data_IF_530454587323
#
_entry.id   IF_530454587323
#
_cell.length_a   1.000
_cell.length_b   1.000
_cell.length_c   1.000
_cell.angle_alpha   90.00
_cell.angle_beta   90.00
_cell.angle_gamma   90.00
#
_symmetry.space_group_name_H-M   'P 1'
#
loop_
_entity.id
_entity.type
_entity.pdbx_description
1 polymer ?
#
# COMPACT_ATOMS: atom_id res chain seq x y z
N UNK A 1 -20.71 6.91 -20.19
CA UNK A 1 -20.43 8.36 -19.43
C UNK A 1 -19.21 7.51 -19.60
N UNK A 2 -17.61 8.02 -20.32
CA UNK A 2 -16.73 8.01 -20.28
C UNK A 2 -16.01 8.57 -18.89
N UNK A 3 -15.84 8.36 -17.71
CA UNK A 3 -14.78 9.19 -17.10
C UNK A 3 -13.66 8.91 -16.82
N UNK A 4 -12.88 9.17 -16.87
CA UNK A 4 -11.28 9.15 -16.30
C UNK A 4 -11.03 9.50 -15.63
N UNK A 5 -10.45 8.34 -14.29
CA UNK A 5 -10.35 8.56 -12.95
C UNK A 5 -8.81 8.55 -13.30
N UNK A 6 -8.22 9.75 -13.12
CA UNK A 6 -6.77 9.82 -12.72
C UNK A 6 -6.66 9.18 -11.05
N UNK A 7 -6.07 8.91 -11.00
CA UNK A 7 -5.49 8.61 -9.17
C UNK A 7 -5.17 10.30 -8.79
N UNK A 8 -5.56 10.47 -7.83
CA UNK A 8 -5.72 11.26 -6.98
C UNK A 8 -4.13 11.23 -6.72
N UNK A 9 -3.39 11.70 -7.66
CA UNK A 9 -1.89 12.28 -7.33
C UNK A 9 -1.91 13.86 -7.80
N UNK A 10 -2.15 14.55 -6.32
CA UNK A 10 -1.71 15.75 -6.13
C UNK A 10 -0.51 15.72 -6.42
N UNK A 11 0.23 16.57 -7.69
CA UNK A 11 1.23 16.89 -7.83
C UNK A 11 2.31 16.04 -8.43
N UNK A 12 2.40 16.42 -10.03
CA UNK A 12 3.53 15.67 -10.95
C UNK A 12 4.27 16.67 -10.45
N UNK A 13 5.49 15.72 -9.97
CA UNK A 13 6.38 16.55 -9.70
C UNK A 13 7.67 15.54 -10.95
N UNK A 14 8.24 15.96 -12.18
CA UNK A 14 9.14 15.41 -13.24
C UNK A 14 9.97 14.23 -12.32
N UNK A 15 10.11 13.36 -12.83
CA UNK A 15 11.44 12.12 -12.54
C UNK A 15 10.25 10.94 -11.70
N UNK A 16 9.18 10.78 -11.27
CA UNK A 16 8.58 9.73 -10.58
C UNK A 16 8.96 8.50 -11.40
N UNK A 17 9.20 7.58 -10.41
CA UNK A 17 9.00 5.83 -11.52
C UNK A 17 7.92 5.54 -10.98
N UNK A 18 6.98 5.45 -12.02
CA UNK A 18 5.37 5.32 -11.97
C UNK A 18 5.19 3.68 -10.92
N UNK A 19 4.89 3.89 -9.77
CA UNK A 19 4.41 2.58 -9.59
C UNK A 19 3.09 2.20 -10.72
N UNK A 20 3.24 1.06 -11.36
CA UNK A 20 2.41 1.15 -12.51
C UNK A 20 0.84 1.00 -11.69
N UNK A 21 0.16 2.09 -12.49
CA UNK A 21 -1.09 2.23 -12.39
C UNK A 21 -1.98 0.74 -12.32
N UNK A 22 -1.51 0.21 -12.84
CA UNK A 22 -1.64 -1.31 -12.83
C UNK A 22 -1.87 -2.13 -11.64
N UNK A 23 -0.67 -2.03 -10.75
CA UNK A 23 -0.13 -2.05 -9.14
C UNK A 23 -1.10 -1.63 -8.57
N UNK A 24 -1.43 -0.68 -8.89
CA UNK A 24 -2.58 0.47 -7.29
C UNK A 24 -4.04 -0.07 -7.87
N UNK A 25 -4.25 -0.04 -9.44
CA UNK A 25 -5.92 -1.17 -9.67
C UNK A 25 -5.75 -2.19 -9.27
N UNK A 26 -4.69 -3.42 -9.40
CA UNK A 26 -5.22 -4.48 -9.44
C UNK A 26 -5.17 -5.00 -7.32
N UNK A 27 -4.61 -3.66 -6.80
CA UNK A 27 -4.55 -3.74 -4.86
C UNK A 27 -6.38 -3.46 -4.68
N UNK A 28 -6.18 -2.12 -5.69
CA UNK A 28 -8.07 -1.91 -5.74
C UNK A 28 -9.01 -2.54 -5.91
N UNK A 29 -9.38 -3.80 -7.24
CA UNK A 29 -9.60 -4.81 -7.56
C UNK A 29 -9.52 -5.58 -6.46
N UNK A 30 -8.94 -6.20 -5.51
CA UNK A 30 -8.98 -6.97 -4.23
C UNK A 30 -9.88 -6.56 -3.48
N UNK A 31 -9.76 -5.20 -3.00
CA UNK A 31 -9.82 -4.11 -2.06
C UNK A 31 -11.88 -4.72 -2.51
N UNK A 32 -12.10 -4.23 -3.58
CA UNK A 32 -13.30 -4.07 -4.09
C UNK A 32 -14.15 -5.23 -3.60
N UNK A 33 -13.35 -6.48 -3.59
CA UNK A 33 -13.86 -8.00 -3.38
C UNK A 33 -14.21 -8.78 -4.64
N UNK A 34 -13.62 -7.63 -5.99
CA UNK A 34 -13.64 -8.05 -7.71
C UNK A 34 -13.06 -8.93 -7.96
N UNK A 35 -11.70 -9.29 -7.35
CA UNK A 35 -10.50 -10.14 -7.57
C UNK A 35 -10.53 -10.85 -6.06
N UNK A 36 -10.14 -12.07 -6.12
CA UNK A 36 -9.98 -12.99 -5.19
C UNK A 36 -8.42 -13.00 -5.14
N UNK A 37 -7.78 -12.31 -3.98
CA UNK A 37 -6.34 -12.87 -3.60
C UNK A 37 -6.18 -13.84 -3.62
N UNK A 38 -4.98 -14.34 -5.26
CA UNK A 38 -4.97 -15.40 -5.49
C UNK A 38 -3.57 -15.64 -4.12
N UNK A 39 -3.57 -16.37 -3.55
CA UNK A 39 -2.82 -16.76 -1.95
C UNK A 39 -1.71 -17.71 -2.47
N UNK A 40 -1.86 -17.95 -3.93
CA UNK A 40 -0.91 -18.94 -4.23
C UNK A 40 0.23 -18.05 -4.85
N UNK A 41 0.14 -16.91 -5.18
CA UNK A 41 1.21 -16.09 -5.76
C UNK A 41 1.93 -15.04 -4.86
N UNK A 42 1.87 -15.07 -3.79
CA UNK A 42 2.43 -14.53 -2.60
C UNK A 42 3.41 -15.57 -1.64
N UNK A 43 2.68 -16.85 -1.83
CA UNK A 43 3.79 -18.15 -0.65
C UNK A 43 4.87 -18.08 -1.38
N UNK A 44 5.41 -17.38 -2.45
CA UNK A 44 6.84 -17.77 -3.08
C UNK A 44 7.41 -16.63 -2.92
N UNK A 45 7.01 -15.68 -2.48
CA UNK A 45 7.78 -13.90 -2.75
C UNK A 45 8.73 -14.10 -1.33
N UNK A 46 10.15 -13.61 -1.81
CA UNK A 46 11.05 -13.86 -1.06
C UNK A 46 11.02 -12.71 0.37
N UNK A 47 9.99 -11.96 0.24
CA UNK A 47 9.68 -10.60 1.42
C UNK A 47 8.51 -10.35 1.34
N UNK A 48 7.18 -10.45 2.23
CA UNK A 48 6.12 -10.18 2.00
C UNK A 48 6.06 -9.17 3.44
N UNK A 49 5.03 -8.12 3.07
CA UNK A 49 4.78 -7.63 4.65
C UNK A 49 3.51 -8.14 5.47
N UNK A 50 3.46 -8.52 6.09
CA UNK A 50 2.63 -8.96 6.75
C UNK A 50 1.55 -8.59 7.87
N UNK A 51 2.20 -7.15 8.15
CA UNK A 51 1.45 -6.43 9.26
C UNK A 51 1.61 -5.38 9.50
N UNK A 52 1.19 -4.04 9.61
CA UNK A 52 1.37 -2.88 10.43
C UNK A 52 0.31 -2.46 11.03
N UNK A 53 0.85 -1.55 12.22
CA UNK A 53 0.31 -0.98 13.18
C UNK A 53 1.16 0.50 13.62
N UNK A 54 0.04 1.63 13.85
CA UNK A 54 0.85 2.47 14.52
C UNK A 54 -0.20 3.43 15.19
N UNK A 55 0.42 3.81 16.24
CA UNK A 55 -0.91 4.52 17.13
C UNK A 55 -2.03 5.74 16.50
N UNK A 56 -1.19 6.61 15.64
CA UNK A 56 -1.45 7.39 14.35
C UNK A 56 -1.22 7.60 13.08
N UNK A 57 -1.98 7.89 12.13
CA UNK A 57 -1.93 7.59 11.07
C UNK A 57 -1.81 6.32 10.31
N UNK A 58 -1.18 6.13 9.14
CA UNK A 58 -1.29 4.70 8.28
C UNK A 58 0.46 5.04 7.48
N UNK A 59 0.25 3.57 7.91
CA UNK A 59 1.92 3.84 6.88
C UNK A 59 1.93 3.91 5.42
N UNK A 60 3.08 4.80 4.93
CA UNK A 60 2.70 5.46 3.75
C UNK A 60 4.49 4.45 3.33
N UNK A 61 4.34 4.47 1.89
CA UNK A 61 5.36 4.13 0.68
C UNK A 61 5.66 5.40 0.42
N UNK A 62 6.93 5.25 0.23
CA UNK A 62 8.15 6.56 -0.52
C UNK A 62 7.34 7.77 -0.08
N UNK A 63 6.86 8.43 1.21
CA UNK A 63 6.29 9.30 1.66
C UNK A 63 5.92 9.02 2.91
N UNK A 64 5.99 10.70 3.36
CA UNK A 64 5.91 11.02 5.11
C UNK A 64 4.41 10.54 5.50
N UNK A 65 4.68 10.16 6.16
CA UNK A 65 2.96 9.43 6.90
C UNK A 65 1.80 10.31 6.88
N UNK A 66 2.36 11.77 7.42
CA UNK A 66 1.07 12.95 7.74
C UNK A 66 1.22 13.70 5.91
N UNK A 67 2.14 14.25 6.09
CA UNK A 67 2.27 15.26 4.91
C UNK A 67 2.18 14.88 3.56
N UNK A 68 2.16 13.54 3.36
CA UNK A 68 2.53 12.94 2.23
C UNK A 68 3.36 13.18 1.34
N UNK A 69 4.46 14.63 1.57
CA UNK A 69 5.51 14.94 0.79
C UNK A 69 6.59 13.66 0.99
N UNK A 70 7.78 14.01 -0.13
CA UNK A 70 8.71 12.65 0.03
C UNK A 70 9.27 12.76 1.21
N UNK A 71 9.94 11.60 1.29
CA UNK A 71 10.72 11.40 2.73
C UNK A 71 12.08 11.86 2.85
N UNK A 72 12.08 12.93 3.99
CA UNK A 72 12.97 13.71 4.47
C UNK A 72 13.36 14.04 5.87
N UNK A 73 14.74 13.62 6.09
CA UNK A 73 15.67 13.34 7.37
C UNK A 73 16.94 13.91 7.20
N UNK A 74 16.67 14.87 8.29
CA UNK A 74 17.71 16.17 8.34
C UNK A 74 17.45 17.30 6.86
N UNK A 75 18.68 17.28 6.50
CA UNK A 75 18.92 17.66 5.12
C UNK A 75 18.73 16.88 4.24
N UNK A 76 18.84 15.87 4.19
CA UNK A 76 19.06 14.52 3.35
C UNK A 76 17.59 14.64 2.74
N UNK A 77 16.95 14.56 1.35
CA UNK A 77 15.42 13.78 1.17
C UNK A 77 15.89 12.38 -0.08
N UNK A 78 15.15 11.72 0.26
CA UNK A 78 14.83 10.05 -0.37
C UNK A 78 13.95 9.86 -1.41
N UNK A 79 14.13 8.96 -2.54
CA UNK A 79 13.17 8.65 -3.21
C UNK A 79 12.46 7.59 -2.62
N UNK A 80 12.71 6.37 -1.85
CA UNK A 80 12.38 5.41 -1.21
C UNK A 80 12.09 5.05 0.35
N UNK A 81 11.01 4.64 0.68
CA UNK A 81 11.64 4.46 2.48
C UNK A 81 9.49 4.10 2.42
N UNK A 82 9.68 4.09 3.92
CA UNK A 82 8.64 4.01 4.78
C UNK A 82 8.46 4.74 5.84
N UNK A 83 6.84 5.78 5.37
CA UNK A 83 6.98 7.11 6.76
C UNK A 83 5.96 6.28 7.67
N UNK A 84 6.23 6.48 8.77
CA UNK A 84 5.59 5.61 10.00
C UNK A 84 5.26 6.59 10.93
N UNK A 85 4.50 6.32 12.31
CA UNK A 85 4.29 7.21 13.29
C UNK A 85 4.61 6.45 14.61
N UNK A 86 5.05 6.99 15.80
CA UNK A 86 5.02 5.91 17.00
C UNK A 86 3.18 6.20 17.62
N UNK A 87 3.15 4.94 18.58
CA UNK A 87 3.92 3.60 18.42
C UNK A 87 3.89 2.59 17.09
N UNK A 88 4.69 2.84 16.29
CA UNK A 88 4.75 1.83 14.70
C UNK A 88 5.33 0.65 15.53
N UNK A 89 4.69 -0.63 14.76
CA UNK A 89 5.32 -1.66 14.07
C UNK A 89 4.69 -2.37 12.68
N UNK A 90 5.97 -2.50 11.97
CA UNK A 90 5.30 -3.30 10.89
C UNK A 90 6.54 -4.32 10.59
N UNK A 91 5.67 -5.72 10.43
CA UNK A 91 7.00 -7.08 10.03
C UNK A 91 6.40 -7.67 8.59
N UNK A 92 7.47 -7.75 8.52
CA UNK A 92 8.12 -8.40 7.19
C UNK A 92 8.69 -9.84 7.56
N UNK A 93 7.34 -11.20 7.06
CA UNK A 93 8.28 -12.03 6.72
C UNK A 93 9.07 -12.13 5.17
N UNK A 94 9.88 -13.11 5.58
CA UNK A 94 11.50 -13.23 4.97
C UNK A 94 11.64 -14.58 4.27
N UNK A 95 12.24 -15.36 3.39
CA UNK A 95 12.39 -16.50 2.75
C UNK A 95 13.69 -16.44 3.37
N UNK A 96 14.50 -15.97 3.62
CA UNK A 96 15.82 -16.50 4.40
C UNK A 96 16.91 -16.20 3.38
N UNK A 97 16.60 -15.45 2.36
CA UNK A 97 17.35 -15.57 1.05
C UNK A 97 18.04 -14.20 1.29
N UNK A 98 18.03 -12.95 1.85
CA UNK A 98 18.87 -11.67 2.29
C UNK A 98 19.93 -12.13 3.38
N UNK A 99 21.14 -11.26 2.89
CA UNK A 99 21.92 -11.19 4.19
C UNK A 99 22.11 -9.75 4.68
N UNK A 100 21.69 -8.74 4.23
CA UNK A 100 21.67 -7.28 4.77
C UNK A 100 20.04 -6.43 4.75
N UNK A 101 19.80 -6.12 5.96
CA UNK A 101 18.62 -5.22 5.80
C UNK A 101 19.32 -3.31 6.27
N UNK A 102 19.31 -2.36 5.51
CA UNK A 102 19.93 -1.36 5.20
C UNK A 102 18.55 -0.07 5.42
N UNK A 103 18.87 1.12 5.98
CA UNK A 103 18.17 2.04 6.12
C UNK A 103 18.77 2.84 6.54
N UNK A 104 18.52 4.35 6.50
CA UNK A 104 18.63 5.69 7.18
C UNK A 104 17.57 6.31 7.67
N UNK A 105 17.43 6.43 9.31
CA UNK A 105 16.15 6.59 9.90
C UNK A 105 16.06 7.68 11.06
N UNK A 106 15.08 8.60 10.82
CA UNK A 106 15.00 9.48 12.01
C UNK A 106 13.44 10.26 11.74
N UNK A 107 13.50 11.33 12.45
CA UNK A 107 11.82 11.84 12.75
C UNK A 107 11.97 12.35 10.65
N UNK A 108 10.92 12.65 10.13
CA UNK A 108 10.58 12.97 9.30
C UNK A 108 10.92 14.75 9.54
N UNK A 109 11.48 15.37 8.70
CA UNK A 109 11.86 16.92 8.61
C UNK A 109 10.99 17.13 7.72
N UNK A 110 9.50 17.97 8.37
CA UNK A 110 8.73 18.46 7.13
C UNK A 110 7.83 19.71 8.21
N UNK A 111 6.82 20.09 7.38
CA UNK A 111 6.06 21.36 8.00
C UNK A 111 5.94 21.46 9.37
N UNK A 112 5.04 19.92 9.70
CA UNK A 112 4.72 19.77 11.25
C UNK A 112 5.45 19.71 12.48
N UNK A 113 6.43 18.47 12.39
CA UNK A 113 7.59 18.15 12.95
C UNK A 113 8.50 19.45 13.43
N UNK A 114 8.77 19.99 12.40
CA UNK A 114 10.38 21.27 12.54
C UNK A 114 10.98 20.62 13.53
N UNK A 115 11.21 20.89 14.71
CA UNK A 115 12.33 20.57 15.92
C UNK A 115 11.57 19.73 16.94
N UNK A 116 10.36 19.49 16.38
CA UNK A 116 9.61 18.56 17.43
C UNK A 116 9.50 17.05 17.24
N UNK A 117 9.12 16.34 18.04
CA UNK A 117 9.13 14.63 17.75
C UNK A 117 10.30 14.05 18.44
N UNK A 118 10.14 12.81 18.83
CA UNK A 118 11.17 12.04 19.83
C UNK A 118 10.95 10.43 19.68
N UNK A 119 11.18 10.10 18.38
CA UNK A 119 11.68 8.76 18.74
C UNK A 119 12.91 7.31 19.20
N UNK A 120 12.43 6.54 19.08
CA UNK A 120 14.14 5.51 18.73
C UNK A 120 13.51 4.54 17.80
N UNK A 121 14.48 4.24 17.36
CA UNK A 121 13.81 2.79 15.97
C UNK A 121 14.34 1.75 16.68
N UNK A 122 13.44 0.29 16.65
CA UNK A 122 14.22 -1.08 17.06
C UNK A 122 13.78 -1.83 15.60
N UNK A 123 15.17 -2.53 15.46
CA UNK A 123 14.84 -3.93 14.60
C UNK A 123 15.06 -5.31 15.04
N UNK A 124 14.48 -5.80 14.93
CA UNK A 124 13.93 -7.02 15.37
C UNK A 124 14.05 -8.09 14.86
N UNK A 125 14.79 -9.29 14.43
CA UNK A 125 15.00 -10.10 13.65
C UNK A 125 14.99 -11.76 14.46
N UNK A 126 13.77 -12.09 14.03
CA UNK A 126 13.48 -13.65 14.40
C UNK A 126 13.10 -13.77 16.14
N UNK A 127 12.42 -12.73 16.45
CA UNK A 127 12.23 -12.27 17.65
C UNK A 127 13.10 -11.56 18.58
N UNK A 128 14.24 -11.20 18.13
CA UNK A 128 15.37 -10.74 19.01
C UNK A 128 15.74 -9.43 18.44
N UNK A 129 15.62 -8.74 19.40
CA UNK A 129 15.72 -7.11 19.09
C UNK A 129 17.72 -7.26 19.07
N UNK A 130 17.46 -6.85 17.80
CA UNK A 130 19.04 -6.66 17.17
C UNK A 130 19.91 -5.50 17.07
N UNK A 131 19.19 -4.04 17.40
CA UNK A 131 19.18 -2.66 17.03
C UNK A 131 18.03 -2.21 17.64
N UNK A 132 18.76 -0.97 18.28
CA UNK A 132 17.93 0.28 19.06
C UNK A 132 18.25 1.63 19.46
N UNK A 133 18.25 2.07 18.10
CA UNK A 133 18.81 3.90 17.78
C UNK A 133 18.90 4.56 19.31
N UNK A 134 19.89 5.40 19.42
CA UNK A 134 19.34 6.53 20.84
C UNK A 134 18.50 7.14 20.08
N UNK A 135 17.53 7.91 20.81
CA UNK A 135 16.44 8.67 20.91
C UNK A 135 16.57 9.83 19.44
N UNK A 136 15.99 9.54 18.36
CA UNK A 136 16.52 10.64 17.00
C UNK A 136 15.14 11.91 17.86
N UNK A 137 15.49 13.03 17.06
CA UNK A 137 14.89 14.22 17.61
C UNK A 137 14.98 15.33 16.09
N UNK A 138 13.77 15.94 15.93
CA UNK A 138 13.32 16.55 14.47
C UNK A 138 14.82 17.57 14.57
N UNK A 139 14.86 17.16 13.09
CA UNK A 139 16.09 18.05 12.55
C UNK A 139 16.90 17.04 12.57
N UNK A 140 17.39 16.44 13.33
CA UNK A 140 18.43 15.68 13.31
C UNK A 140 19.16 14.71 12.06
N UNK A 141 20.18 14.76 12.06
CA UNK A 141 20.93 13.74 10.69
C UNK A 141 20.39 12.39 11.05
N UNK A 142 20.07 11.81 10.05
CA UNK A 142 19.82 10.52 9.31
C UNK A 142 20.59 9.96 10.76
N UNK A 143 20.32 8.65 10.90
CA UNK A 143 20.96 7.43 11.59
C UNK A 143 21.25 6.13 10.42
N UNK A 144 22.51 5.46 10.23
CA UNK A 144 22.50 4.92 9.29
C UNK A 144 22.63 3.26 9.99
N UNK A 145 21.68 2.41 8.94
CA UNK A 145 21.62 1.05 9.75
C UNK A 145 22.05 0.25 8.94
N UNK A 146 22.70 -1.02 9.36
CA UNK A 146 23.54 -2.55 8.33
C UNK A 146 23.35 -3.20 8.93
N UNK A 147 22.09 -4.18 9.73
CA UNK A 147 21.76 -5.43 10.25
C UNK A 147 21.75 -6.54 9.32
N UNK A 148 22.92 -7.29 10.07
CA UNK A 148 22.63 -8.85 9.24
C UNK A 148 21.38 -9.61 9.77
N UNK A 149 20.76 -10.11 8.37
CA UNK A 149 19.53 -10.79 8.57
C UNK A 149 19.59 -12.34 7.84
N UNK A 150 20.98 -12.67 7.60
CA UNK A 150 21.23 -14.01 6.81
C UNK A 150 20.22 -15.38 7.40
N UNK A 151 19.76 -15.46 6.80
CA UNK A 151 18.55 -16.84 6.97
C UNK A 151 17.47 -16.18 7.65
N UNK A 152 16.93 -15.32 8.14
CA UNK A 152 16.31 -14.68 8.91
C UNK A 152 14.47 -15.02 7.95
N UNK A 153 13.61 -15.26 8.93
CA UNK A 153 12.48 -15.27 8.75
C UNK A 153 11.80 -14.37 8.87
N UNK A 154 11.86 -13.55 9.92
CA UNK A 154 11.07 -12.33 10.39
C UNK A 154 12.14 -11.16 10.50
N UNK A 155 11.36 -10.13 10.10
CA UNK A 155 11.48 -8.76 10.30
C UNK A 155 10.56 -7.80 10.62
N UNK A 156 10.55 -7.15 11.83
CA UNK A 156 10.09 -6.12 12.21
C UNK A 156 11.15 -4.66 12.57
N UNK A 157 9.99 -3.65 11.96
CA UNK A 157 10.53 -2.84 11.93
C UNK A 157 9.45 -1.77 13.14
N UNK A 158 10.45 -1.02 14.16
CA UNK A 158 9.69 -0.94 15.32
C UNK A 158 9.98 0.43 15.29
N UNK A 159 8.79 1.43 15.91
CA UNK A 159 9.40 2.79 16.48
C UNK A 159 8.92 3.57 17.65
N UNK A 160 9.36 3.32 18.68
CA UNK A 160 8.80 3.82 20.31
C UNK A 160 8.77 5.70 20.28
N UNK A 161 7.85 5.96 21.01
CA UNK A 161 7.51 7.31 21.50
C UNK A 161 8.25 7.87 21.96
N UNK A 162 9.62 6.74 22.39
CA UNK A 162 10.79 7.54 23.34
C UNK A 162 10.46 7.81 24.53
N UNK A 163 8.82 7.80 25.32
CA UNK A 163 8.45 7.46 26.96
C UNK A 163 8.45 9.23 26.82
N UNK A 164 7.40 10.13 25.96
CA UNK A 164 7.37 11.20 26.05
C UNK A 164 6.18 11.60 25.52
N UNK A 165 5.05 10.50 24.62
CA UNK A 165 4.01 10.75 23.98
C UNK A 165 4.51 11.17 22.46
N UNK A 166 3.22 10.30 21.68
CA UNK A 166 3.35 10.24 20.40
C UNK A 166 3.55 11.45 19.35
N UNK A 167 3.15 12.64 20.13
CA UNK A 167 2.87 14.25 19.45
C UNK A 167 3.74 14.38 18.51
N UNK A 168 4.17 14.54 17.17
CA UNK A 168 5.01 14.74 16.53
C UNK A 168 5.58 14.02 15.87
N UNK A 169 5.69 12.71 16.11
CA UNK A 169 6.39 10.98 15.85
C UNK A 169 6.72 10.87 14.60
N UNK A 170 6.08 11.75 13.89
CA UNK A 170 6.35 11.24 11.87
C UNK A 170 7.49 10.62 11.91
N UNK A 171 7.69 9.27 11.60
CA UNK A 171 9.16 8.99 11.69
C UNK A 171 9.46 8.32 10.61
N UNK A 172 10.72 8.36 9.53
CA UNK A 172 10.90 7.95 8.54
C UNK A 172 11.97 6.57 8.35
N UNK A 173 11.86 5.36 7.73
CA UNK A 173 12.56 4.18 7.61
C UNK A 173 13.16 4.93 5.92
N UNK A 174 13.75 5.31 5.83
CA UNK A 174 14.09 5.96 4.39
C UNK A 174 15.05 4.85 3.97
N UNK A 175 14.68 5.06 2.92
CA UNK A 175 16.26 3.93 1.80
C UNK A 175 15.70 2.23 2.45
N UNK A 176 14.99 1.98 3.07
CA UNK A 176 14.70 0.66 3.54
C UNK A 176 14.86 -0.72 2.98
N UNK A 177 15.81 -1.31 2.76
CA UNK A 177 16.12 -2.19 2.01
C UNK A 177 16.44 -3.56 2.27
N UNK A 178 16.06 -4.82 1.66
CA UNK A 178 16.94 -5.77 1.49
C UNK A 178 18.08 -6.07 0.92
N UNK A 179 19.25 -6.77 1.32
CA UNK A 179 20.46 -7.18 0.13
C UNK A 179 20.45 -8.68 0.32
N UNK A 180 20.37 -9.42 -1.36
CA UNK A 180 20.87 -10.67 -0.92
C UNK A 180 21.97 -10.81 -1.41
N UNK A 181 22.63 -12.53 -1.24
CA UNK A 181 23.94 -13.19 -1.11
C UNK A 181 24.66 -12.29 -2.38
N UNK A 182 24.02 -11.66 -3.73
CA UNK A 182 24.19 -11.52 -4.95
C UNK A 182 24.47 -10.05 -4.88
N UNK A 183 23.56 -9.34 -4.05
CA UNK A 183 24.47 -7.89 -3.96
C UNK A 183 22.57 -7.16 -4.77
N UNK A 184 21.70 -8.00 -4.81
CA UNK A 184 20.61 -7.42 -5.58
C UNK A 184 19.82 -6.73 -4.36
N UNK A 185 18.93 -5.76 -4.35
CA UNK A 185 18.44 -5.06 -3.49
C UNK A 185 16.88 -4.75 -4.16
N UNK A 186 16.24 -5.26 -2.75
CA UNK A 186 14.71 -5.63 -2.49
C UNK A 186 14.58 -4.17 -1.78
N UNK A 187 13.17 -2.86 -2.14
CA UNK A 187 12.67 -2.00 -0.98
C UNK A 187 11.79 -2.31 -0.94
N UNK A 188 11.74 -2.04 1.10
CA UNK A 188 10.70 -2.48 1.55
C UNK A 188 9.38 -1.54 0.80
N UNK A 189 9.83 -0.48 0.54
CA UNK A 189 8.51 0.42 -0.11
C UNK A 189 8.16 -0.54 -1.39
N UNK A 190 8.76 -1.36 -2.05
CA UNK A 190 8.18 -2.19 -3.40
C UNK A 190 7.41 -3.76 -2.94
N UNK A 191 7.29 -3.74 -1.65
CA UNK A 191 6.71 -4.86 -1.08
C UNK A 191 5.07 -5.01 -0.96
N UNK A 192 5.07 -5.83 -1.47
CA UNK A 192 3.35 -5.39 -2.05
C UNK A 192 2.58 -6.44 -0.46
N UNK A 193 1.33 -5.90 -0.14
CA UNK A 193 1.52 -6.45 1.42
C UNK A 193 0.49 -7.90 0.94
N UNK A 194 1.00 -8.56 1.70
CA UNK A 194 0.42 -9.71 1.78
C UNK A 194 -1.40 -9.95 2.29
N UNK A 195 -1.58 -9.16 3.18
CA UNK A 195 -3.08 -8.68 3.60
C UNK A 195 -2.98 -7.71 4.47
N UNK A 196 -2.83 -6.31 3.79
CA UNK A 196 -3.30 -5.29 4.80
C UNK A 196 -4.65 -5.86 5.45
N UNK A 197 -4.72 -6.04 7.10
CA UNK A 197 -5.86 -5.85 7.37
C UNK A 197 -6.75 -4.46 7.29
N UNK A 198 -7.24 -4.58 5.89
CA UNK A 198 -7.95 -3.42 5.23
C UNK A 198 -9.10 -3.22 6.49
N UNK A 199 -9.12 -2.16 7.06
CA UNK A 199 -10.37 -1.86 7.70
C UNK A 199 -11.14 -1.62 6.90
N UNK A 200 -11.97 -2.92 6.43
CA UNK A 200 -13.09 -3.44 5.54
C UNK A 200 -14.68 -2.63 6.01
N UNK A 201 -14.32 -1.56 7.17
CA UNK A 201 -15.33 -0.66 7.26
C UNK A 201 -15.32 0.45 6.38
N UNK A 202 -14.71 0.69 5.46
CA UNK A 202 -14.78 1.39 4.36
C UNK A 202 -14.49 0.32 2.96
N UNK A 203 -15.66 -0.39 2.47
CA UNK A 203 -15.50 -1.00 1.36
C UNK A 203 -15.29 0.16 0.28
N UNK A 204 -13.74 -0.19 -0.29
CA UNK A 204 -13.62 0.58 -1.85
C UNK A 204 -14.83 0.40 -2.55
N UNK A 205 -15.63 1.81 -2.73
CA UNK A 205 -16.40 1.70 -3.79
C UNK A 205 -16.42 1.66 -5.34
N UNK A 206 -17.05 0.24 -6.18
CA UNK A 206 -16.83 0.93 -7.05
C UNK A 206 -17.15 2.09 -7.87
N UNK A 207 -16.42 2.47 -8.84
CA UNK A 207 -16.01 4.05 -9.52
C UNK A 207 -17.76 4.09 -10.01
N UNK A 208 -18.58 5.09 -9.98
CA UNK A 208 -19.62 5.16 -10.57
C UNK A 208 -21.04 4.56 -9.73
N UNK A 209 -21.27 4.63 -8.22
CA UNK A 209 -22.32 4.29 -7.95
C UNK A 209 -23.87 4.33 -8.35
N UNK A 210 -24.90 3.54 -8.59
CA UNK A 210 -26.05 4.15 -9.24
C UNK A 210 -27.04 3.69 -7.88
N UNK A 211 -28.13 3.95 -8.14
CA UNK A 211 -29.96 4.08 -7.33
C UNK A 211 -30.55 3.04 -8.38
N UNK A 212 -30.85 2.21 -7.18
CA UNK A 212 -32.20 1.08 -8.19
C UNK A 212 -33.21 0.71 -6.95
N UNK A 213 -34.58 1.74 -7.57
CA UNK A 213 -35.65 1.21 -6.58
C UNK A 213 -35.45 2.16 -5.27
N UNK A 214 -34.69 3.24 -4.76
CA UNK A 214 -34.35 4.23 -4.04
C UNK A 214 -33.41 3.40 -3.30
N UNK A 215 -32.92 2.15 -3.44
CA UNK A 215 -31.21 2.09 -3.12
C UNK A 215 -30.30 1.92 -4.17
N UNK A 216 -29.10 2.58 -3.02
CA UNK A 216 -27.49 2.53 -3.21
C UNK A 216 -27.18 0.99 -4.24
N UNK A 217 -26.27 1.25 -4.85
CA UNK A 217 -25.46 0.17 -5.49
C UNK A 217 -24.54 -0.82 -4.83
N UNK A 218 -24.07 0.27 -3.38
CA UNK A 218 -23.13 -0.62 -2.54
C UNK A 218 -24.24 -1.62 -1.25
N UNK A 219 -25.41 -1.17 -1.03
CA UNK A 219 -26.47 -2.05 -0.76
C UNK A 219 -26.91 -3.44 -1.64
N UNK A 220 -27.19 -3.53 -2.86
CA UNK A 220 -27.46 -3.91 -3.47
C UNK A 220 -26.80 -4.90 -3.92
N UNK A 221 -25.37 -4.98 -4.65
CA UNK A 221 -24.70 -5.39 -5.20
C UNK A 221 -24.09 -6.88 -4.56
N UNK A 222 -23.85 -6.11 -3.03
CA UNK A 222 -23.79 -7.59 -2.23
C UNK A 222 -24.53 -8.78 -2.54
N UNK A 223 -26.07 -8.29 -2.24
CA UNK A 223 -26.75 -9.57 -2.37
C UNK A 223 -27.70 -10.43 -4.06
N UNK A 224 -26.52 -9.71 -5.01
CA UNK A 224 -26.87 -10.07 -6.27
C UNK A 224 -25.93 -11.34 -6.54
N UNK A 225 -26.58 -11.97 -7.57
CA UNK A 225 -25.61 -13.19 -8.11
C UNK A 225 -24.51 -12.53 -8.66
N UNK A 226 -23.51 -12.76 -8.61
CA UNK A 226 -22.02 -12.01 -9.54
C UNK A 226 -21.35 -13.28 -9.88
N UNK A 227 -21.03 -12.42 -11.40
CA UNK A 227 -20.37 -13.48 -12.32
C UNK A 227 -19.18 -12.69 -12.67
N UNK A 228 -17.93 -13.21 -12.18
CA UNK A 228 -16.92 -12.24 -13.00
C UNK A 228 -16.10 -13.40 -14.47
N UNK A 229 -15.77 -12.36 -15.16
CA UNK A 229 -14.93 -13.11 -16.44
C UNK A 229 -13.74 -13.02 -16.38
N UNK A 230 -12.77 -14.04 -17.29
CA UNK A 230 -11.35 -14.05 -16.87
C UNK A 230 -11.32 -12.82 -17.55
N UNK A 231 -9.82 -12.42 -16.84
CA UNK A 231 -9.37 -11.09 -17.41
C UNK A 231 -8.34 -11.31 -18.71
N UNK A 232 -9.06 -10.19 -19.41
CA UNK A 232 -8.12 -10.56 -20.80
C UNK A 232 -7.30 -9.27 -20.65
N UNK A 233 -6.00 -10.18 -21.43
CA UNK A 233 -4.61 -9.56 -21.84
C UNK A 233 -4.74 -9.27 -22.84
N UNK A 234 -4.49 -7.81 -23.43
CA UNK A 234 -3.55 -7.50 -24.29
C UNK A 234 -2.49 -6.09 -24.44
N UNK A 235 -1.96 -5.99 -25.34
CA UNK A 235 -0.63 -5.56 -25.64
C UNK A 235 -0.53 -4.20 -24.62
N UNK A 236 -1.55 -3.02 -24.80
CA UNK A 236 -1.17 -1.88 -24.63
C UNK A 236 -2.55 -2.02 -22.86
N UNK A 237 -3.39 -2.79 -22.73
CA UNK A 237 -4.26 -3.10 -21.35
C UNK A 237 -4.82 -4.46 -21.39
N UNK A 238 -5.18 -4.02 -19.74
CA UNK A 238 -5.60 -5.14 -19.47
C UNK A 238 -7.57 -5.00 -19.16
N UNK A 239 -8.34 -6.08 -19.47
CA UNK A 239 -9.85 -5.50 -19.55
C UNK A 239 -10.32 -6.77 -18.33
N UNK A 240 -10.89 -5.59 -17.23
CA UNK A 240 -11.70 -6.60 -16.59
C UNK A 240 -13.87 -6.53 -16.73
N UNK A 241 -14.03 -7.51 -16.43
CA UNK A 241 -15.52 -7.50 -16.72
C UNK A 241 -16.33 -8.17 -15.42
N UNK A 242 -17.13 -7.64 -15.03
CA UNK A 242 -17.71 -8.35 -13.69
C UNK A 242 -18.87 -7.71 -13.60
N UNK A 243 -20.18 -9.33 -13.59
CA UNK A 243 -21.64 -9.12 -13.70
C UNK A 243 -22.66 -9.32 -12.47
N UNK A 244 -23.53 -8.38 -12.40
CA UNK A 244 -24.56 -8.96 -11.36
C UNK A 244 -25.67 -8.63 -11.99
N UNK A 245 -26.42 -9.93 -11.16
CA UNK A 245 -27.68 -10.16 -11.76
C UNK A 245 -28.95 -9.85 -10.23
N UNK A 246 -29.83 -9.00 -10.69
CA UNK A 246 -30.87 -9.05 -9.50
C UNK A 246 -31.36 -10.70 -9.58
N UNK A 247 -31.35 -10.68 -7.94
CA UNK A 247 -32.42 -11.81 -7.66
C UNK A 247 -33.98 -11.55 -8.10
N UNK A 248 -34.53 -12.95 -9.17
CA UNK A 248 -35.85 -12.74 -9.00
C UNK A 248 -35.50 -12.60 -10.53
N UNK A 249 -34.12 -11.84 -11.76
CA UNK A 249 -34.01 -11.84 -13.02
C UNK A 249 -34.49 -10.30 -13.55
N UNK A 250 -34.63 -9.16 -12.71
CA UNK A 250 -35.01 -7.84 -13.02
C UNK A 250 -33.59 -7.09 -13.81
N UNK A 251 -32.92 -6.55 -13.16
CA UNK A 251 -31.57 -5.74 -13.63
C UNK A 251 -30.49 -6.65 -13.74
N UNK A 252 -30.37 -6.41 -14.88
CA UNK A 252 -28.38 -7.12 -14.79
C UNK A 252 -27.39 -5.81 -15.02
N UNK A 253 -26.54 -6.04 -14.43
CA UNK A 253 -25.32 -4.26 -14.17
C UNK A 253 -24.14 -5.23 -14.09
N UNK A 254 -23.75 -4.41 -15.04
CA UNK A 254 -21.86 -4.91 -15.97
C UNK A 254 -21.26 -3.74 -15.78
N UNK A 255 -19.86 -3.94 -14.87
CA UNK A 255 -18.51 -3.06 -14.85
C UNK A 255 -17.95 -3.69 -15.69
N UNK A 256 -17.08 -2.80 -16.29
CA UNK A 256 -16.19 -2.97 -17.23
C UNK A 256 -15.20 -1.70 -17.42
N UNK A 257 -14.14 -2.54 -17.05
CA UNK A 257 -12.93 -1.66 -17.00
C UNK A 257 -11.30 -1.96 -17.89
N UNK A 258 -11.15 -0.74 -18.28
CA UNK A 258 -9.87 -1.24 -19.04
C UNK A 258 -8.64 -0.42 -18.13
N UNK A 259 -7.31 -0.96 -18.08
CA UNK A 259 -7.00 -0.72 -17.40
C UNK A 259 -5.68 -0.64 -18.78
N UNK A 260 -4.83 0.67 -18.83
CA UNK A 260 -3.57 0.96 -19.93
C UNK A 260 -1.85 0.87 -18.84
N UNK A 261 -1.27 0.00 -20.09
CA UNK A 261 -0.16 -0.64 -19.27
C UNK A 261 0.85 0.73 -19.44
N UNK A 262 0.79 1.08 -20.66
CA UNK A 262 1.66 2.55 -21.00
C UNK A 262 1.76 3.94 -19.97
N UNK A 263 0.28 4.32 -19.69
CA UNK A 263 -0.16 5.44 -18.99
C UNK A 263 -0.80 4.97 -17.58
N UNK A 264 -0.60 6.18 -16.81
CA UNK A 264 -1.53 5.53 -14.86
C UNK A 264 -2.77 6.35 -15.71
N UNK A 265 -3.66 5.25 -16.37
CA UNK A 265 -4.80 5.51 -16.82
C UNK A 265 -5.52 4.29 -16.65
N UNK A 266 -6.89 4.27 -16.39
CA UNK A 266 -7.99 3.92 -16.26
C UNK A 266 -9.26 4.21 -16.99
N UNK A 267 -10.21 3.06 -17.51
CA UNK A 267 -11.13 3.71 -18.16
C UNK A 267 -12.45 2.49 -17.48
N UNK A 268 -13.38 2.90 -16.99
CA UNK A 268 -14.58 2.02 -16.73
C UNK A 268 -16.48 2.83 -17.65
N UNK A 269 -16.83 1.34 -17.38
CA UNK A 269 -18.39 1.98 -17.92
C UNK A 269 -19.08 0.80 -17.16
N UNK A 270 -20.61 1.51 -16.58
CA UNK A 270 -21.48 0.87 -16.41
C UNK A 270 -22.42 0.47 -17.32
N UNK A 271 -22.90 -1.01 -17.43
CA UNK A 271 -23.69 -1.43 -18.39
C UNK A 271 -25.34 -1.79 -17.99
N UNK A 272 -26.67 -1.56 -18.18
CA UNK A 272 -27.06 -1.87 -17.64
C UNK A 272 -28.72 -2.59 -18.61
N UNK A 273 -28.77 -4.06 -18.60
CA UNK A 273 -30.33 -4.54 -19.48
C UNK A 273 -30.87 -5.51 -18.56
N UNK A 274 -32.34 -5.62 -19.33
CA UNK A 274 -33.46 -5.80 -18.29
C UNK A 274 -33.86 -7.56 -18.79
N UNK A 275 -32.89 -8.40 -17.88
CA UNK A 275 -33.02 -9.96 -18.16
C UNK A 275 -34.84 -10.16 -18.42
N UNK A 276 -35.79 -9.32 -18.37
CA UNK A 276 -37.09 -9.91 -18.10
C UNK A 276 -37.57 -9.95 -19.75
N UNK A 277 -36.91 -8.82 -20.57
CA UNK A 277 -37.72 -8.88 -21.65
C UNK A 277 -37.77 -9.57 -23.13
N UNK A 278 -38.61 -10.46 -22.68
CA UNK A 278 -39.30 -11.59 -23.76
C UNK A 278 -40.73 -11.33 -24.35
#
# INVERSE_FOLDING_TARGET
>A
VTVLVKPDCGCAAAGSEVVSASLVFEQWLVRAGLKSAKRDARENQPVVLESTKQDWGTLMFDRSCHTRTPIKVGSKTYKRGLGTHSNGRTVFRLDGGFQQFRADVGIDNNSDTRTNGSVAFVVIVDDHEIERTPVCRGQAAAISLDIPVAGAKRLELVVTDAGDGINYDQADWADARLVDGAGKTTYLSDVVPASLPLDFSRRARLPGAFTYHGESSDTLLPTWTREEKPVVEQDDRRTYEVTWQEPGGGLVATWRAEVFKDVSAMEFRWTFSNSSAT
#
